data_IF_253845333081
#
_entry.id   IF_253845333081
#
_cell.length_a   1.000
_cell.length_b   1.000
_cell.length_c   1.000
_cell.angle_alpha   90.00
_cell.angle_beta   90.00
_cell.angle_gamma   90.00
#
_symmetry.space_group_name_H-M   'P 1'
#
loop_
_entity.id
_entity.type
_entity.pdbx_description
1 polymer ?
#
# COMPACT_ATOMS: atom_id res chain seq x y z
N UNK A 1 0.45 -36.73 -37.58
CA UNK A 1 -0.77 -35.75 -37.37
C UNK A 1 -0.12 -34.22 -36.58
N UNK A 2 0.54 -33.40 -37.42
CA UNK A 2 -0.31 -32.34 -37.23
C UNK A 2 -0.58 -31.67 -36.63
N UNK A 3 -0.19 -29.78 -36.08
CA UNK A 3 -1.04 -29.14 -36.42
C UNK A 3 -1.98 -28.64 -35.72
N UNK A 4 -1.82 -27.08 -34.74
CA UNK A 4 -1.66 -26.29 -35.26
C UNK A 4 -1.46 -24.71 -34.34
N UNK A 5 -0.89 -23.77 -34.02
CA UNK A 5 -0.67 -22.19 -35.06
C UNK A 5 -2.35 -21.82 -34.26
N UNK A 6 -2.53 -20.63 -33.83
CA UNK A 6 -2.40 -19.49 -34.35
C UNK A 6 -2.45 -18.53 -33.04
N UNK A 7 -1.53 -17.17 -32.62
CA UNK A 7 -1.75 -16.23 -32.62
C UNK A 7 -2.57 -15.24 -33.16
N UNK A 8 -3.08 -13.88 -31.71
CA UNK A 8 -3.38 -12.58 -32.49
C UNK A 8 -3.65 -11.26 -31.03
N UNK A 9 -2.97 -10.42 -31.51
CA UNK A 9 -3.33 -9.23 -31.07
C UNK A 9 -4.81 -8.74 -31.90
N UNK A 10 -5.23 -7.42 -31.94
CA UNK A 10 -4.45 -5.79 -32.14
C UNK A 10 -5.26 -4.86 -31.52
N UNK A 11 -3.98 -3.98 -30.91
CA UNK A 11 -3.99 -2.44 -31.36
C UNK A 11 -5.39 -1.39 -30.89
N UNK A 12 -4.38 -0.26 -30.67
CA UNK A 12 -4.73 0.81 -30.52
C UNK A 12 -5.65 1.78 -29.04
N UNK A 13 -5.08 2.51 -28.50
CA UNK A 13 -5.11 4.11 -28.77
C UNK A 13 -6.19 4.72 -27.79
N UNK A 14 -6.22 5.56 -26.96
CA UNK A 14 -6.36 7.12 -27.55
C UNK A 14 -6.13 8.08 -25.74
N UNK A 15 -5.57 9.40 -25.88
CA UNK A 15 -5.33 10.35 -24.95
C UNK A 15 -6.56 10.42 -23.77
N UNK A 16 -5.63 10.99 -22.87
CA UNK A 16 -6.52 12.38 -22.06
C UNK A 16 -5.18 12.61 -21.06
N UNK A 17 -5.41 14.38 -21.59
CA UNK A 17 -4.48 15.01 -20.62
C UNK A 17 -4.70 15.63 -19.47
N UNK A 18 -4.65 15.21 -17.99
CA UNK A 18 -5.17 16.58 -17.17
C UNK A 18 -4.60 16.71 -16.46
N UNK A 19 -3.93 18.03 -16.38
CA UNK A 19 -3.01 18.97 -15.67
C UNK A 19 -3.47 19.24 -13.90
N UNK A 20 -2.66 19.15 -13.08
CA UNK A 20 -2.62 20.08 -11.67
C UNK A 20 -1.73 20.43 -11.33
N UNK A 21 -1.45 21.81 -11.26
CA UNK A 21 -0.46 22.38 -10.95
C UNK A 21 -0.18 22.63 -9.83
N UNK A 22 0.67 22.34 -8.71
CA UNK A 22 0.46 22.93 -6.99
C UNK A 22 2.24 23.93 -7.33
N UNK A 23 1.19 25.13 -7.35
CA UNK A 23 1.92 26.34 -6.87
C UNK A 23 2.90 26.57 -5.73
N UNK A 24 3.83 27.00 -6.09
CA UNK A 24 4.73 27.38 -4.59
C UNK A 24 5.69 28.88 -4.99
N UNK A 25 5.52 30.00 -4.73
CA UNK A 25 5.93 31.28 -5.07
C UNK A 25 7.01 31.35 -4.21
N UNK A 26 8.38 32.10 -5.13
CA UNK A 26 9.76 32.46 -4.47
C UNK A 26 9.45 33.70 -3.79
N UNK A 27 9.84 34.18 -2.88
CA UNK A 27 9.16 35.66 -2.38
C UNK A 27 10.99 36.11 -2.70
N UNK A 28 11.16 37.27 -3.85
CA UNK A 28 12.21 38.25 -4.24
C UNK A 28 12.41 38.80 -2.73
N UNK A 29 13.60 39.27 -2.53
CA UNK A 29 14.01 40.38 -1.54
C UNK A 29 15.75 39.97 -2.86
N UNK A 30 15.99 41.58 -3.26
CA UNK A 30 17.08 42.62 -3.95
C UNK A 30 17.30 43.41 -2.47
N UNK A 31 18.53 43.86 -2.65
CA UNK A 31 18.51 45.32 -3.13
C UNK A 31 20.28 45.34 -4.18
N UNK A 32 20.34 45.79 -4.71
CA UNK A 32 21.46 46.58 -5.90
C UNK A 32 22.81 47.34 -4.89
N UNK A 33 23.88 47.17 -5.37
CA UNK A 33 24.76 47.64 -5.46
C UNK A 33 25.52 47.49 -6.72
N UNK A 34 25.94 48.03 -7.18
CA UNK A 34 26.72 48.35 -8.46
C UNK A 34 28.11 49.43 -7.87
N UNK A 35 29.28 49.54 -8.09
CA UNK A 35 29.78 49.32 -9.53
C UNK A 35 31.27 48.62 -10.02
N UNK A 36 31.32 48.42 -11.35
CA UNK A 36 32.87 48.62 -12.22
C UNK A 36 32.86 47.87 -13.28
N UNK A 37 32.61 48.50 -14.84
CA UNK A 37 33.35 47.49 -15.23
C UNK A 37 34.24 47.91 -16.10
N UNK A 38 35.26 47.13 -16.78
CA UNK A 38 34.82 47.19 -18.62
C UNK A 38 35.14 45.34 -19.18
N UNK A 39 34.51 45.77 -19.88
CA UNK A 39 34.67 45.48 -21.57
C UNK A 39 35.41 43.59 -22.23
N UNK A 40 34.54 43.10 -22.85
CA UNK A 40 35.00 43.10 -24.22
C UNK A 40 33.69 42.03 -24.99
N UNK A 41 33.31 42.72 -25.86
CA UNK A 41 32.17 42.11 -27.01
C UNK A 41 33.26 41.10 -28.19
N UNK A 42 32.40 40.53 -28.64
CA UNK A 42 31.92 40.94 -30.29
C UNK A 42 30.67 40.78 -30.59
N UNK A 43 30.04 41.98 -31.20
CA UNK A 43 29.85 42.43 -32.83
C UNK A 43 28.64 41.38 -32.84
N UNK A 44 27.51 41.84 -33.16
CA UNK A 44 26.12 41.26 -34.18
C UNK A 44 26.10 41.57 -35.25
N UNK A 45 25.76 40.52 -36.47
CA UNK A 45 25.41 41.03 -37.53
C UNK A 45 24.56 39.65 -38.11
N UNK A 46 23.38 40.11 -38.65
CA UNK A 46 22.30 39.50 -38.81
C UNK A 46 22.19 38.20 -40.11
N UNK A 47 21.97 37.21 -40.28
CA UNK A 47 21.89 36.79 -41.83
C UNK A 47 20.73 36.72 -43.07
N UNK A 48 21.45 38.09 -44.02
CA UNK A 48 20.84 37.97 -45.19
C UNK A 48 20.04 36.99 -45.72
N UNK A 49 18.42 37.02 -46.00
CA UNK A 49 17.78 36.46 -46.53
C UNK A 49 17.97 36.12 -48.39
N UNK A 50 18.53 34.98 -48.24
CA UNK A 50 19.01 33.85 -49.66
C UNK A 50 17.39 33.98 -50.76
N UNK A 51 17.83 34.30 -51.77
CA UNK A 51 15.91 34.48 -52.52
C UNK A 51 16.34 33.06 -53.26
N UNK A 52 14.65 32.28 -53.15
CA UNK A 52 14.43 31.35 -53.20
C UNK A 52 14.08 31.55 -55.25
N UNK A 53 14.55 30.44 -55.85
CA UNK A 53 14.38 30.57 -57.49
C UNK A 53 12.74 30.12 -57.35
N UNK A 54 12.28 30.31 -58.24
CA UNK A 54 10.61 29.70 -58.27
C UNK A 54 10.52 28.22 -59.45
N UNK A 55 9.63 28.02 -59.14
CA UNK A 55 9.31 26.32 -59.55
C UNK A 55 9.38 25.96 -61.22
N UNK A 56 9.79 24.80 -61.15
CA UNK A 56 9.97 24.14 -62.70
C UNK A 56 8.97 23.19 -62.23
N UNK A 57 8.07 23.27 -63.16
CA UNK A 57 6.96 22.61 -63.38
C UNK A 57 7.30 21.29 -64.57
N UNK A 58 7.35 20.18 -64.85
CA UNK A 58 7.78 19.18 -65.50
C UNK A 58 5.85 18.71 -66.01
N UNK A 59 5.23 19.25 -66.34
CA UNK A 59 4.03 18.45 -67.53
C UNK A 59 3.94 18.92 -68.96
N UNK A 60 4.02 17.52 -69.51
CA UNK A 60 3.92 16.93 -70.99
C UNK A 60 5.35 16.70 -71.67
N UNK A 61 5.21 15.89 -72.37
CA UNK A 61 4.76 15.20 -73.17
C UNK A 61 5.19 13.62 -73.97
N UNK A 62 3.87 12.47 -73.59
CA UNK A 62 4.32 11.42 -74.18
C UNK A 62 4.86 9.94 -74.75
N UNK A 63 5.13 9.14 -74.33
CA UNK A 63 4.45 7.85 -74.59
C UNK A 63 5.33 7.29 -75.50
N UNK A 64 6.06 6.07 -75.16
CA UNK A 64 6.38 4.70 -75.71
C UNK A 64 6.31 3.59 -74.90
N UNK A 65 5.68 2.32 -74.83
CA UNK A 65 5.32 1.32 -74.52
C UNK A 65 7.07 -0.08 -74.77
N UNK A 66 7.18 -0.96 -74.35
CA UNK A 66 7.03 -1.71 -73.40
C UNK A 66 8.30 -2.83 -72.05
N UNK A 67 8.01 -2.91 -71.32
CA UNK A 67 9.29 -3.99 -70.51
C UNK A 67 10.65 -3.98 -70.38
N UNK A 68 10.21 -4.30 -68.58
CA UNK A 68 11.78 -4.08 -67.83
C UNK A 68 12.71 -5.69 -68.00
N UNK A 69 13.58 -5.45 -67.91
CA UNK A 69 14.60 -6.82 -68.18
C UNK A 69 14.91 -6.87 -66.77
N UNK A 70 14.05 -8.07 -66.11
CA UNK A 70 14.98 -8.64 -64.84
C UNK A 70 16.51 -8.69 -64.73
N UNK A 71 16.89 -8.13 -64.06
CA UNK A 71 18.19 -8.28 -63.19
C UNK A 71 18.55 -7.07 -62.08
N UNK A 72 18.29 -7.11 -60.67
CA UNK A 72 18.27 -6.30 -60.01
C UNK A 72 19.74 -7.02 -59.36
N UNK A 73 20.83 -6.02 -60.36
CA UNK A 73 22.47 -6.14 -59.31
C UNK A 73 22.10 -5.87 -57.99
N UNK A 74 22.71 -6.49 -57.11
CA UNK A 74 22.88 -6.54 -55.06
C UNK A 74 23.06 -4.92 -55.39
N UNK A 75 22.48 -3.57 -54.89
CA UNK A 75 23.04 -2.38 -54.51
C UNK A 75 24.02 -2.83 -53.87
N UNK A 76 25.40 -2.01 -54.02
CA UNK A 76 26.26 -2.05 -53.46
C UNK A 76 26.28 -1.25 -51.77
N UNK A 77 26.22 -1.65 -50.85
CA UNK A 77 26.09 -0.64 -49.42
C UNK A 77 26.57 0.67 -49.90
N UNK A 78 25.74 1.22 -49.04
CA UNK A 78 25.14 3.00 -48.67
C UNK A 78 26.71 3.49 -48.69
N UNK A 79 27.85 2.81 -48.13
CA UNK A 79 29.15 3.39 -47.50
C UNK A 79 29.76 3.46 -48.69
N UNK A 80 29.66 2.74 -49.83
CA UNK A 80 30.88 2.81 -51.24
C UNK A 80 30.48 4.67 -52.20
N UNK A 81 29.29 4.70 -52.16
CA UNK A 81 28.93 6.27 -52.73
C UNK A 81 29.77 7.40 -52.06
N UNK A 82 29.46 6.92 -50.60
CA UNK A 82 29.95 8.30 -49.80
C UNK A 82 31.65 8.79 -49.59
N UNK A 83 32.39 7.37 -50.03
CA UNK A 83 33.36 6.94 -49.31
C UNK A 83 34.48 8.20 -50.15
N UNK A 84 34.26 8.97 -51.46
CA UNK A 84 34.77 9.98 -52.23
C UNK A 84 34.95 11.44 -51.82
N UNK A 85 33.82 11.26 -50.81
CA UNK A 85 33.66 12.78 -49.88
C UNK A 85 34.91 13.04 -49.35
N UNK A 86 35.65 11.82 -48.71
CA UNK A 86 36.69 11.93 -47.64
C UNK A 86 37.96 12.13 -48.26
N UNK A 87 38.06 11.53 -49.61
CA UNK A 87 39.03 11.72 -50.53
C UNK A 87 39.15 12.88 -51.11
N UNK A 88 38.15 13.89 -51.42
CA UNK A 88 38.50 15.64 -51.41
C UNK A 88 38.56 16.61 -50.28
N UNK A 89 38.90 15.65 -48.85
CA UNK A 89 39.46 16.26 -47.41
C UNK A 89 41.11 16.03 -47.43
N UNK A 90 41.81 16.79 -46.54
CA UNK A 90 42.98 16.78 -46.29
C UNK A 90 42.91 15.59 -45.11
N UNK A 91 43.74 14.91 -45.53
CA UNK A 91 43.73 13.37 -44.19
C UNK A 91 43.64 13.61 -43.00
N UNK A 92 44.72 14.85 -42.43
CA UNK A 92 44.24 15.23 -41.26
C UNK A 92 42.97 15.39 -40.89
N UNK A 93 42.00 16.09 -41.61
CA UNK A 93 40.83 16.37 -41.14
C UNK A 93 39.85 15.07 -41.33
N UNK A 94 40.07 14.19 -42.59
CA UNK A 94 39.06 13.48 -42.62
C UNK A 94 39.52 12.40 -41.61
N UNK A 95 40.76 12.66 -40.66
CA UNK A 95 40.92 11.50 -39.63
C UNK A 95 40.42 11.87 -38.40
N UNK A 96 40.51 13.26 -38.42
CA UNK A 96 40.21 13.68 -37.06
C UNK A 96 38.32 13.65 -37.30
N UNK A 97 37.95 13.83 -38.24
CA UNK A 97 36.37 13.42 -38.29
C UNK A 97 36.21 12.57 -38.30
N UNK A 98 36.64 11.34 -38.40
CA UNK A 98 36.82 9.95 -37.95
C UNK A 98 36.54 9.34 -36.75
N UNK A 99 37.92 9.99 -36.01
CA UNK A 99 37.96 9.59 -35.10
C UNK A 99 36.67 10.46 -33.76
N UNK A 100 36.32 11.42 -34.37
CA UNK A 100 35.07 12.59 -33.63
C UNK A 100 33.88 11.58 -34.15
N UNK A 101 33.57 11.04 -34.63
CA UNK A 101 32.26 9.86 -35.05
C UNK A 101 32.44 8.94 -34.54
N UNK A 102 33.60 8.06 -34.32
CA UNK A 102 33.85 6.88 -33.35
C UNK A 102 33.41 7.34 -32.19
N UNK A 103 33.90 8.31 -31.36
CA UNK A 103 34.10 8.53 -30.47
C UNK A 103 32.04 8.93 -29.90
N UNK A 104 31.68 9.83 -30.68
CA UNK A 104 30.42 9.76 -30.31
C UNK A 104 29.43 8.82 -30.80
N UNK A 105 29.16 7.71 -31.77
CA UNK A 105 28.83 6.53 -31.64
C UNK A 105 28.86 5.92 -30.51
N UNK A 106 30.06 5.97 -29.93
CA UNK A 106 30.83 4.69 -28.87
C UNK A 106 29.95 5.26 -27.71
N UNK A 107 30.31 6.97 -27.47
CA UNK A 107 29.46 7.40 -26.17
C UNK A 107 28.21 6.92 -25.93
N UNK A 108 27.40 7.46 -27.19
CA UNK A 108 26.27 6.95 -27.71
C UNK A 108 25.61 5.67 -27.34
N UNK A 109 26.59 4.45 -27.19
CA UNK A 109 26.40 2.95 -27.14
C UNK A 109 26.44 2.90 -26.00
N UNK A 110 27.08 3.29 -25.50
CA UNK A 110 27.20 3.17 -23.69
C UNK A 110 25.89 3.84 -22.95
N UNK A 111 25.77 4.71 -23.54
CA UNK A 111 24.01 4.96 -22.83
C UNK A 111 23.23 4.20 -23.19
N UNK A 112 22.98 4.37 -24.68
CA UNK A 112 21.89 3.43 -25.14
C UNK A 112 21.83 1.77 -24.26
N UNK A 113 23.13 1.20 -23.93
CA UNK A 113 22.97 -0.02 -23.38
C UNK A 113 21.88 0.02 -22.02
N UNK A 114 21.83 1.24 -21.62
CA UNK A 114 20.87 1.12 -20.29
C UNK A 114 18.96 1.37 -20.47
N UNK A 115 18.76 1.67 -21.82
CA UNK A 115 17.62 1.91 -22.04
C UNK A 115 17.15 1.26 -23.35
N UNK A 116 18.22 0.81 -24.53
CA UNK A 116 17.70 0.27 -25.34
C UNK A 116 18.99 -0.85 -26.36
N UNK A 117 19.51 -1.67 -25.44
CA UNK A 117 20.44 -2.46 -25.67
C UNK A 117 20.94 -2.81 -27.39
N UNK A 118 19.98 -3.36 -27.95
CA UNK A 118 19.74 -3.55 -29.01
C UNK A 118 20.26 -2.24 -29.92
N UNK A 119 19.67 -1.27 -29.81
CA UNK A 119 20.20 -0.08 -30.74
C UNK A 119 21.67 0.62 -30.14
N UNK A 120 22.25 0.67 -28.81
CA UNK A 120 23.57 0.44 -28.37
C UNK A 120 24.52 0.12 -28.96
N UNK A 121 23.97 -1.77 -29.13
CA UNK A 121 24.71 -2.61 -30.13
C UNK A 121 25.34 -2.44 -31.57
N UNK A 122 24.09 -1.63 -31.84
CA UNK A 122 23.74 -1.04 -33.27
C UNK A 122 25.47 -0.16 -33.59
N UNK A 123 25.13 0.71 -32.78
CA UNK A 123 25.73 1.88 -32.75
C UNK A 123 27.43 1.85 -32.40
N UNK A 124 28.07 0.40 -31.67
CA UNK A 124 28.96 -0.07 -31.44
C UNK A 124 29.60 -0.83 -33.31
N UNK A 125 28.42 -1.05 -33.46
CA UNK A 125 28.87 -1.96 -34.86
C UNK A 125 29.09 -1.22 -36.10
N UNK A 126 28.04 0.09 -36.24
CA UNK A 126 28.56 1.10 -36.79
C UNK A 126 29.69 1.90 -36.69
N UNK A 127 30.08 1.85 -35.56
CA UNK A 127 31.65 2.55 -35.24
C UNK A 127 32.65 1.63 -35.59
N UNK A 128 32.64 0.04 -35.36
CA UNK A 128 33.72 -0.48 -35.65
C UNK A 128 33.70 -0.86 -37.72
N UNK A 129 32.66 -0.95 -37.86
CA UNK A 129 32.30 -0.65 -39.78
C UNK A 129 33.27 0.18 -40.37
N UNK A 130 33.07 1.78 -39.72
CA UNK A 130 33.58 3.05 -40.30
C UNK A 130 35.02 2.85 -39.89
N UNK A 131 35.50 2.21 -38.25
CA UNK A 131 37.07 2.07 -38.59
C UNK A 131 37.47 0.89 -39.68
N UNK A 132 36.59 -0.17 -39.43
CA UNK A 132 37.40 -1.16 -40.53
C UNK A 132 37.37 -0.53 -41.77
N UNK A 133 36.23 0.26 -42.63
CA UNK A 133 36.24 0.85 -43.77
C UNK A 133 37.08 1.75 -43.84
N UNK A 134 37.17 2.48 -43.37
CA UNK A 134 38.38 3.85 -43.11
C UNK A 134 39.26 3.36 -43.50
N UNK A 135 40.10 2.58 -42.23
CA UNK A 135 41.74 1.79 -42.39
C UNK A 135 41.52 0.67 -43.33
N UNK A 136 41.08 0.19 -43.93
CA UNK A 136 40.93 -0.85 -45.46
C UNK A 136 41.36 -0.41 -46.72
N UNK A 137 41.04 1.01 -46.41
CA UNK A 137 41.33 2.48 -47.61
C UNK A 137 43.07 2.69 -47.30
N UNK A 138 43.28 2.85 -46.28
CA UNK A 138 44.48 3.22 -46.16
C UNK A 138 45.40 2.15 -46.18
N UNK A 139 46.54 1.93 -46.76
CA UNK A 139 47.44 0.82 -46.90
C UNK A 139 47.78 -0.14 -45.64
N UNK A 140 48.62 -1.08 -45.56
CA UNK A 140 48.60 -2.25 -44.40
C UNK A 140 49.99 -1.21 -43.47
N UNK A 141 50.07 -0.02 -43.32
CA UNK A 141 50.55 0.60 -42.29
C UNK A 141 49.20 1.21 -41.51
N UNK A 142 49.53 0.42 -40.40
CA UNK A 142 48.54 0.99 -38.69
C UNK A 142 49.11 2.57 -38.46
N UNK A 143 48.14 3.10 -38.51
CA UNK A 143 48.35 4.85 -38.22
C UNK A 143 47.77 4.68 -36.77
N UNK A 144 48.66 6.00 -36.19
CA UNK A 144 47.84 6.57 -34.77
C UNK A 144 46.81 6.87 -34.66
N UNK A 145 46.06 7.11 -35.65
CA UNK A 145 45.09 7.72 -35.95
C UNK A 145 44.05 6.00 -35.73
N UNK A 146 44.14 4.70 -36.67
CA UNK A 146 43.32 3.49 -36.18
C UNK A 146 44.09 3.15 -34.70
N UNK A 147 44.84 3.52 -34.25
CA UNK A 147 45.10 2.70 -32.91
C UNK A 147 44.25 3.72 -31.80
N UNK A 148 44.62 4.83 -32.40
CA UNK A 148 43.28 6.21 -31.58
C UNK A 148 41.76 5.27 -31.60
N UNK A 149 41.27 4.97 -32.15
CA UNK A 149 39.85 4.56 -32.97
C UNK A 149 39.30 3.19 -32.16
N UNK A 150 40.52 2.38 -32.38
CA UNK A 150 40.18 1.03 -31.61
C UNK A 150 40.67 0.89 -29.97
N UNK A 151 41.18 1.92 -29.41
CA UNK A 151 41.34 2.38 -28.26
C UNK A 151 39.88 2.57 -27.54
N UNK A 152 39.15 3.73 -28.47
CA UNK A 152 37.87 4.50 -28.06
C UNK A 152 36.99 3.08 -28.42
N UNK A 153 36.56 1.73 -29.49
CA UNK A 153 35.73 0.88 -29.48
C UNK A 153 36.29 0.27 -28.27
N UNK A 154 37.57 -0.44 -28.10
CA UNK A 154 38.17 -1.30 -26.97
C UNK A 154 37.26 -0.77 -25.24
N UNK A 155 37.71 0.68 -25.48
CA UNK A 155 36.78 1.33 -23.66
C UNK A 155 34.85 1.08 -24.15
N UNK A 156 34.54 1.37 -25.07
CA UNK A 156 33.37 1.06 -25.27
C UNK A 156 32.34 0.23 -25.19
N UNK A 157 33.40 -1.01 -25.72
CA UNK A 157 32.62 -2.43 -24.82
C UNK A 157 33.02 -2.76 -24.03
N UNK A 158 33.92 -2.20 -23.41
CA UNK A 158 34.48 -2.59 -21.65
C UNK A 158 32.92 -2.16 -20.91
N UNK A 159 32.59 -0.63 -21.51
CA UNK A 159 31.71 0.09 -20.27
C UNK A 159 30.10 -0.34 -20.96
N UNK A 160 30.27 -0.86 -22.03
CA UNK A 160 28.85 -1.68 -21.94
C UNK A 160 28.51 -2.61 -21.10
N UNK A 161 30.01 -3.59 -21.41
CA UNK A 161 29.36 -4.86 -20.33
C UNK A 161 29.07 -4.83 -19.68
N UNK A 162 29.98 -3.39 -18.90
CA UNK A 162 29.94 -3.24 -17.28
C UNK A 162 29.04 -2.72 -16.95
N UNK A 163 27.65 -2.02 -17.72
CA UNK A 163 26.56 -1.57 -17.91
C UNK A 163 25.40 -2.41 -17.68
N UNK A 164 25.75 -3.53 -18.23
CA UNK A 164 25.13 -5.12 -18.49
C UNK A 164 24.65 -5.38 -17.06
N UNK A 165 25.98 -5.62 -16.51
CA UNK A 165 26.16 -6.42 -15.23
C UNK A 165 25.49 -5.48 -14.08
N UNK A 166 26.19 -4.27 -14.55
CA UNK A 166 25.44 -3.72 -12.91
C UNK A 166 23.47 -3.65 -13.52
N UNK A 167 23.16 -3.56 -14.55
CA UNK A 167 21.88 -3.42 -14.50
C UNK A 167 20.92 -5.02 -14.09
N UNK A 168 21.80 -5.70 -14.67
CA UNK A 168 21.80 -7.02 -13.77
C UNK A 168 21.62 -7.41 -12.66
N UNK A 169 22.40 -6.68 -11.92
CA UNK A 169 22.53 -6.91 -10.05
C UNK A 169 21.13 -5.67 -9.72
N UNK A 170 21.24 -4.73 -9.76
CA UNK A 170 20.50 -3.38 -9.50
C UNK A 170 18.96 -4.22 -10.14
N UNK A 171 18.68 -5.11 -11.28
CA UNK A 171 17.21 -5.94 -11.43
C UNK A 171 17.01 -6.74 -10.35
N UNK A 172 18.01 -7.66 -10.10
CA UNK A 172 18.40 -8.86 -8.82
C UNK A 172 17.85 -8.60 -7.85
N UNK A 173 18.79 -7.24 -7.29
CA UNK A 173 18.70 -6.43 -5.84
C UNK A 173 17.13 -6.02 -5.31
N UNK A 174 16.56 -5.16 -6.57
CA UNK A 174 15.20 -4.85 -6.74
C UNK A 174 14.30 -6.27 -6.50
N UNK A 175 14.43 -7.01 -7.66
CA UNK A 175 13.84 -8.46 -7.11
C UNK A 175 13.66 -8.84 -5.66
N UNK A 176 15.00 -8.72 -5.38
CA UNK A 176 14.94 -9.38 -3.52
C UNK A 176 14.41 -8.53 -2.73
N UNK A 177 14.39 -7.27 -2.67
CA UNK A 177 13.70 -6.32 -1.83
C UNK A 177 11.87 -6.54 -2.25
N UNK A 178 11.47 -6.46 -3.41
CA UNK A 178 10.27 -6.67 -3.50
C UNK A 178 9.67 -8.50 -3.26
N UNK A 179 10.72 -9.08 -2.72
CA UNK A 179 10.71 -10.71 -2.64
C UNK A 179 9.91 -10.74 -0.85
N UNK A 180 11.28 -9.95 -0.31
CA UNK A 180 11.39 -9.44 1.03
C UNK A 180 10.16 -8.26 1.51
N UNK A 181 10.00 -7.36 0.51
CA UNK A 181 8.75 -6.74 0.97
C UNK A 181 7.54 -7.41 1.20
N UNK A 182 7.26 -8.27 0.36
CA UNK A 182 5.99 -9.44 0.26
C UNK A 182 5.90 -10.13 1.44
N UNK A 183 7.05 -11.03 1.86
CA UNK A 183 7.14 -12.00 3.08
C UNK A 183 7.01 -11.19 4.30
N UNK A 184 7.51 -10.06 4.72
CA UNK A 184 7.33 -9.21 5.34
C UNK A 184 5.79 -8.76 5.70
N UNK A 185 4.88 -8.62 4.39
CA UNK A 185 3.21 -8.03 4.67
C UNK A 185 2.56 -9.36 4.57
N UNK A 186 3.11 -10.20 4.32
CA UNK A 186 2.67 -11.63 4.59
C UNK A 186 2.31 -12.07 6.05
N UNK A 187 3.90 -12.44 6.55
CA UNK A 187 4.12 -12.44 8.54
C UNK A 187 3.03 -11.40 9.23
N UNK A 188 2.72 -10.21 8.75
CA UNK A 188 1.94 -9.09 9.57
C UNK A 188 0.80 -9.29 9.26
N UNK A 189 0.34 -9.67 7.99
CA UNK A 189 -1.24 -10.30 8.35
C UNK A 189 -1.43 -11.75 9.12
N UNK A 190 -0.19 -12.50 9.07
CA UNK A 190 -0.79 -13.27 9.76
C UNK A 190 -0.64 -13.06 11.64
N UNK A 191 0.14 -12.27 11.56
CA UNK A 191 0.45 -11.48 13.06
C UNK A 191 -0.96 -11.12 13.44
N UNK A 192 -1.74 -10.09 12.39
CA UNK A 192 -2.70 -9.70 12.62
C UNK A 192 -4.21 -10.47 12.76
N UNK A 193 -4.21 -11.55 11.73
CA UNK A 193 -4.82 -12.95 12.39
C UNK A 193 -4.89 -13.34 13.50
N UNK A 194 -3.56 -13.79 14.21
CA UNK A 194 -3.54 -14.71 15.89
C UNK A 194 -3.97 -13.06 16.49
N UNK A 195 -3.43 -11.82 16.59
CA UNK A 195 -4.02 -11.30 17.34
C UNK A 195 -5.32 -10.85 17.64
N UNK A 196 -6.19 -11.15 16.46
CA UNK A 196 -7.73 -10.84 15.70
C UNK A 196 -8.15 -11.96 16.95
N UNK A 197 -7.45 -13.56 16.63
CA UNK A 197 -8.40 -14.47 17.30
C UNK A 197 -8.17 -14.56 18.03
N UNK A 198 -7.05 -14.05 18.92
CA UNK A 198 -6.60 -14.16 20.62
C UNK A 198 -7.44 -13.20 21.52
N UNK A 199 -8.06 -11.72 20.81
CA UNK A 199 -9.01 -10.78 21.63
C UNK A 199 -10.55 -11.40 21.03
N UNK A 200 -10.42 -12.11 19.84
CA UNK A 200 -11.90 -12.76 19.70
C UNK A 200 -12.17 -13.92 20.87
N UNK A 201 -10.92 -14.64 21.67
CA UNK A 201 -10.95 -15.58 22.11
C UNK A 201 -11.10 -14.86 24.31
N UNK A 202 -10.39 -14.46 24.13
CA UNK A 202 -10.48 -13.30 25.38
C UNK A 202 -11.78 -12.61 25.96
N UNK A 203 -12.38 -11.89 24.55
CA UNK A 203 -13.50 -11.66 24.68
C UNK A 203 -15.06 -12.85 25.11
N UNK A 204 -14.72 -14.01 24.59
CA UNK A 204 -15.48 -14.95 24.59
C UNK A 204 -15.47 -15.42 26.49
N UNK A 205 -14.13 -15.41 26.48
CA UNK A 205 -13.72 -16.02 27.96
C UNK A 205 -14.45 -14.96 29.16
N UNK A 206 -14.23 -13.78 28.99
CA UNK A 206 -14.87 -12.44 29.34
C UNK A 206 -16.43 -13.14 29.51
N UNK A 207 -16.82 -13.01 28.25
CA UNK A 207 -18.86 -13.39 28.36
C UNK A 207 -19.06 -14.52 29.16
N UNK A 208 -17.77 -15.81 29.31
CA UNK A 208 -18.54 -16.91 30.19
C UNK A 208 -18.42 -16.35 31.69
N UNK A 209 -16.99 -16.12 31.71
CA UNK A 209 -16.93 -15.43 33.28
C UNK A 209 -18.26 -14.50 33.76
N UNK A 210 -18.52 -13.59 32.91
CA UNK A 210 -19.70 -12.35 32.92
C UNK A 210 -21.04 -13.17 33.28
N UNK A 211 -21.00 -14.18 32.76
CA UNK A 211 -22.32 -15.34 32.54
C UNK A 211 -22.56 -15.99 33.83
N UNK A 212 -21.56 -16.62 34.71
CA UNK A 212 -21.21 -17.48 35.20
C UNK A 212 -21.73 -16.69 36.82
N UNK A 213 -20.80 -15.45 36.71
CA UNK A 213 -20.97 -14.63 37.48
C UNK A 213 -22.59 -14.38 38.11
N UNK A 214 -23.07 -13.58 36.97
CA UNK A 214 -24.17 -13.50 36.91
C UNK A 214 -25.38 -14.60 37.45
N UNK A 215 -25.17 -15.51 36.82
CA UNK A 215 -25.88 -17.13 37.62
C UNK A 215 -25.49 -17.29 38.93
N UNK A 216 -24.50 -17.13 39.14
CA UNK A 216 -23.81 -17.16 40.56
C UNK A 216 -25.03 -16.30 41.36
N UNK A 217 -24.81 -14.90 41.07
CA UNK A 217 -25.64 -13.97 41.80
C UNK A 217 -27.33 -14.15 41.62
N UNK A 218 -27.94 -14.62 40.81
CA UNK A 218 -28.70 -14.98 40.82
C UNK A 218 -29.61 -16.13 41.73
N UNK A 219 -28.48 -17.45 41.34
CA UNK A 219 -28.59 -18.16 42.47
C UNK A 219 -28.31 -17.82 44.66
N UNK A 220 -27.36 -17.14 44.22
CA UNK A 220 -27.43 -16.77 45.80
C UNK A 220 -28.62 -15.99 46.18
N UNK A 221 -29.52 -14.88 45.51
CA UNK A 221 -30.56 -14.08 45.66
C UNK A 221 -32.06 -14.90 46.06
N UNK A 222 -32.05 -15.81 45.09
CA UNK A 222 -32.69 -17.12 45.48
C UNK A 222 -32.92 -18.07 46.51
N UNK A 223 -31.77 -18.31 46.59
CA UNK A 223 -31.29 -19.25 48.35
C UNK A 223 -31.40 -17.97 49.11
N UNK A 224 -31.06 -16.26 49.61
CA UNK A 224 -31.24 -15.83 50.27
C UNK A 224 -33.12 -15.75 50.64
N UNK A 225 -33.83 -15.72 49.17
CA UNK A 225 -35.46 -15.31 49.75
C UNK A 225 -35.84 -16.78 49.96
N UNK A 226 -35.49 -18.09 49.58
CA UNK A 226 -36.22 -18.91 50.48
C UNK A 226 -35.61 -19.23 51.52
N UNK A 227 -34.62 -18.61 52.33
CA UNK A 227 -33.95 -18.42 53.75
C UNK A 227 -34.98 -17.60 54.57
N UNK A 228 -35.22 -16.39 54.19
CA UNK A 228 -36.28 -15.80 54.67
C UNK A 228 -37.49 -16.11 54.53
N UNK A 229 -37.73 -16.85 53.47
CA UNK A 229 -39.42 -17.15 53.52
C UNK A 229 -39.70 -18.22 54.21
N UNK A 230 -38.66 -19.40 54.53
CA UNK A 230 -38.79 -20.32 55.37
C UNK A 230 -38.40 -20.16 56.85
N UNK A 231 -37.42 -18.97 57.27
CA UNK A 231 -37.69 -17.96 58.53
C UNK A 231 -39.01 -17.24 59.09
N UNK A 232 -39.74 -16.65 57.98
CA UNK A 232 -40.94 -16.05 58.51
C UNK A 232 -42.23 -16.96 58.79
N UNK A 233 -42.08 -18.27 57.43
CA UNK A 233 -43.04 -19.20 58.14
C UNK A 233 -43.04 -19.70 59.37
N UNK A 234 -42.11 -19.85 59.71
CA UNK A 234 -41.17 -20.58 61.35
C UNK A 234 -42.03 -19.82 62.37
N UNK A 235 -41.56 -18.22 62.06
CA UNK A 235 -42.37 -17.36 63.17
C UNK A 235 -43.33 -16.80 62.72
N UNK A 236 -43.94 -17.07 61.99
CA UNK A 236 -45.49 -17.33 62.13
C UNK A 236 -46.04 -18.88 62.71
N UNK A 237 -45.48 -19.81 62.54
CA UNK A 237 -46.02 -21.10 63.23
C UNK A 237 -45.56 -21.42 64.48
N UNK A 238 -44.58 -20.24 64.63
CA UNK A 238 -44.33 -19.79 66.63
C UNK A 238 -45.38 -18.81 67.21
N UNK A 239 -46.06 -17.73 66.61
CA UNK A 239 -46.38 -17.37 66.82
C UNK A 239 -48.40 -17.36 67.25
N UNK A 240 -48.70 -18.15 65.92
CA UNK A 240 -49.92 -19.21 65.98
C UNK A 240 -50.19 -19.57 67.29
N UNK A 241 -49.02 -20.73 67.54
CA UNK A 241 -48.64 -21.40 69.04
C UNK A 241 -49.12 -20.58 69.81
N UNK A 242 -48.56 -19.63 70.53
CA UNK A 242 -48.39 -18.75 71.35
C UNK A 242 -49.59 -17.57 71.44
N UNK A 243 -50.37 -17.80 70.08
CA UNK A 243 -52.30 -17.59 70.21
C UNK A 243 -52.50 -17.62 71.18
N UNK A 244 -52.51 -19.63 70.84
CA UNK A 244 -53.32 -20.77 70.88
C UNK A 244 -53.08 -20.62 72.56
N UNK A 245 -51.74 -20.43 73.10
CA UNK A 245 -51.90 -20.82 74.76
C UNK A 245 -52.26 -19.69 74.97
N UNK A 246 -52.42 -18.50 74.66
CA UNK A 246 -52.14 -17.14 75.33
C UNK A 246 -54.31 -17.62 75.33
N UNK A 247 -54.35 -18.52 74.31
CA UNK A 247 -56.01 -18.14 74.20
C UNK A 247 -56.83 -19.02 75.54
N UNK A 248 -55.88 -20.29 75.42
CA UNK A 248 -56.35 -21.00 76.42
C UNK A 248 -56.11 -20.76 77.69
N UNK A 249 -54.66 -19.61 78.23
CA UNK A 249 -54.78 -19.67 79.33
C UNK A 249 -55.88 -18.59 79.67
N UNK A 250 -56.44 -17.36 78.91
CA UNK A 250 -57.22 -16.55 79.27
C UNK A 250 -58.63 -17.00 79.33
N UNK A 251 -58.83 -18.03 78.61
CA UNK A 251 -60.43 -18.94 78.72
C UNK A 251 -60.10 -19.43 80.22
N UNK A 252 -59.13 -20.08 80.44
CA UNK A 252 -59.06 -20.40 82.10
C UNK A 252 -58.89 -19.10 83.17
N UNK A 253 -58.27 -18.61 82.84
CA UNK A 253 -58.21 -17.13 83.63
C UNK A 253 -60.15 -16.64 83.71
N UNK A 254 -60.82 -16.26 82.57
CA UNK A 254 -61.78 -16.07 82.69
C UNK A 254 -62.83 -17.21 83.37
N UNK A 255 -63.17 -18.34 83.41
CA UNK A 255 -63.37 -19.44 83.86
C UNK A 255 -63.34 -19.25 85.99
N UNK A 256 -61.65 -19.16 85.96
CA UNK A 256 -61.66 -18.72 87.24
C UNK A 256 -61.95 -17.63 88.32
N UNK A 257 -62.48 -16.61 87.37
CA UNK A 257 -63.03 -15.12 87.75
C UNK A 257 -63.95 -15.25 87.64
N UNK A 258 -65.37 -16.13 86.83
CA UNK A 258 -66.37 -16.54 87.39
C UNK A 258 -66.85 -16.89 88.17
N UNK A 259 -65.87 -18.24 88.63
CA UNK A 259 -65.84 -19.17 89.74
C UNK A 259 -65.83 -18.33 91.08
N UNK A 260 -64.70 -17.42 90.95
CA UNK A 260 -64.58 -16.30 92.07
C UNK A 260 -65.89 -15.54 92.71
N UNK A 261 -66.52 -15.35 91.72
CA UNK A 261 -67.28 -14.04 91.24
C UNK A 261 -68.91 -15.05 91.80
N UNK A 262 -68.84 -16.09 91.32
CA UNK A 262 -69.89 -16.79 91.63
C UNK A 262 -69.70 -16.95 93.45
N UNK A 263 -68.69 -17.67 93.90
CA UNK A 263 -68.12 -17.68 95.26
C UNK A 263 -68.86 -16.55 95.98
N UNK A 264 -68.13 -15.39 95.51
CA UNK A 264 -68.77 -14.04 96.26
C UNK A 264 -70.07 -13.94 96.21
N UNK A 265 -70.68 -14.03 95.51
CA UNK A 265 -72.71 -13.84 95.03
C UNK A 265 -72.61 -14.67 96.31
N UNK A 266 -72.61 -15.82 96.05
CA UNK A 266 -73.10 -17.12 97.19
C UNK A 266 -72.57 -16.43 98.62
N UNK A 267 -71.16 -15.74 98.91
CA UNK A 267 -71.05 -15.64 100.23
C UNK A 267 -71.88 -14.24 100.50
N UNK A 268 -72.63 -13.30 99.74
CA UNK A 268 -73.40 -12.60 99.92
C UNK A 268 -74.58 -13.01 100.61
N UNK A 269 -74.82 -14.11 99.84
CA UNK A 269 -76.24 -14.33 99.89
C UNK A 269 -76.31 -15.51 101.17
N UNK A 270 -75.09 -15.94 101.55
CA UNK A 270 -75.08 -16.54 102.68
C UNK A 270 -75.36 -15.34 104.06
N UNK A 271 -73.95 -14.54 103.80
CA UNK A 271 -74.54 -13.28 104.80
C UNK A 271 -75.65 -12.67 104.55
N UNK A 272 -76.22 -12.45 103.89
CA UNK A 272 -77.76 -11.67 103.51
C UNK A 272 -78.53 -12.68 104.51
N UNK A 273 -78.72 -14.17 104.06
CA UNK A 273 -79.16 -15.24 105.35
C UNK A 273 -79.03 -15.13 106.44
N UNK A 274 -77.86 -14.98 106.90
CA UNK A 274 -77.31 -15.60 108.52
C UNK A 274 -77.93 -13.56 108.78
N UNK A 275 -77.70 -12.87 108.37
CA UNK A 275 -78.59 -11.00 108.68
C UNK A 275 -80.33 -11.48 109.00
N UNK A 276 -80.69 -12.03 108.33
CA UNK A 276 -82.30 -12.35 108.33
C UNK A 276 -82.82 -13.51 109.64
N UNK A 277 -81.50 -14.35 110.35
CA UNK A 277 -81.06 -15.03 111.52
C UNK A 277 -81.15 -13.97 112.38
N UNK A 278 -80.35 -13.57 112.42
CA UNK A 278 -79.79 -12.43 113.64
C UNK A 278 -80.92 -11.23 113.96
N UNK A 279 -81.91 -10.74 113.26
CA UNK A 279 -82.98 -10.09 113.20
C UNK A 279 -84.13 -10.73 114.30
N UNK A 280 -84.06 -12.02 114.24
CA UNK A 280 -85.05 -12.66 115.10
C UNK A 280 -84.58 -13.23 116.57
N UNK A 281 -83.99 -12.86 117.14
CA UNK A 281 -82.98 -13.60 118.15
C UNK A 281 -82.54 -11.66 119.13
N UNK A 282 -84.02 -11.22 118.93
CA UNK A 282 -83.70 -9.70 119.84
C UNK A 282 -85.12 -9.39 119.73
N UNK A 283 -86.10 -10.54 120.86
CA UNK A 283 -86.95 -9.61 121.30
C UNK A 283 -87.24 -10.87 122.47
#
# INVERSE_FOLDING_TARGET
MASSGSSSGPSLSSSAASSSSLSSSPISNSPSNSPSEPSSEPSSTPPTALTTPAPFDPSSTAAISPNPPTDLSPSPPLTRANAHLFDALESHTSQQLLLTAVQVLCSDAAVLTRTSPARGEQYLAIATELVTAFFAAEGEEIGEPHEAANEILKIARKEMDRVVVEMRETDEDRKAEEEERKAEEERKEEERKIEKQRKAEEKRMYEVVMREFNEEKIMEEEKKKEEEDTRTEEEKKMALREARLAYVTDTQKRRMAKKKAEKEKRGREEDRKMRLVEGWVGE
#
